data_IF_478922399554
#
_entry.id   IF_478922399554
#
_cell.length_a   1.000
_cell.length_b   1.000
_cell.length_c   1.000
_cell.angle_alpha   90.00
_cell.angle_beta   90.00
_cell.angle_gamma   90.00
#
_symmetry.space_group_name_H-M   'P 1'
#
loop_
_entity.id
_entity.type
_entity.pdbx_description
1 polymer ?
#
# COMPACT_ATOMS: atom_id res chain seq x y z
N UNK A 1 -10.51 -19.49 -10.28
CA UNK A 1 -9.54 -18.34 -9.80
C UNK A 1 -9.58 -18.28 -8.67
N UNK A 2 -8.87 -18.41 -7.19
CA UNK A 2 -9.03 -18.60 -6.21
C UNK A 2 -8.52 -16.86 -5.55
N UNK A 3 -9.64 -16.42 -4.94
CA UNK A 3 -9.64 -14.71 -4.29
C UNK A 3 -8.75 -15.01 -3.45
N UNK A 4 -7.52 -15.77 -2.79
CA UNK A 4 -6.92 -15.42 -2.33
C UNK A 4 -5.35 -15.24 -3.07
N UNK A 5 -5.36 -16.16 -4.39
CA UNK A 5 -4.26 -15.50 -5.25
C UNK A 5 -4.54 -14.26 -5.48
N UNK A 6 -5.58 -13.33 -5.84
CA UNK A 6 -6.05 -12.53 -6.89
C UNK A 6 -5.48 -10.97 -5.30
N UNK A 7 -6.04 -11.67 -4.28
CA UNK A 7 -5.33 -10.95 -2.79
C UNK A 7 -3.60 -10.79 -3.34
N UNK A 8 -3.32 -12.09 -2.89
CA UNK A 8 -1.97 -11.92 -2.94
C UNK A 8 -0.86 -11.31 -4.46
N UNK A 9 -2.04 -11.05 -5.63
CA UNK A 9 -1.45 -10.66 -6.94
C UNK A 9 -1.18 -8.90 -6.56
N UNK A 10 -2.64 -8.43 -5.97
CA UNK A 10 -2.86 -7.27 -5.95
C UNK A 10 -1.97 -6.69 -5.00
N UNK A 11 -1.26 -7.42 -3.71
CA UNK A 11 -0.51 -6.81 -2.69
C UNK A 11 0.61 -6.73 -3.01
N UNK A 12 1.40 -7.64 -3.76
CA UNK A 12 2.24 -6.92 -4.52
C UNK A 12 2.92 -6.82 -5.54
N UNK A 13 1.27 -6.05 -6.08
CA UNK A 13 1.68 -4.49 -7.09
C UNK A 13 1.44 -3.59 -6.43
N UNK A 14 1.12 -3.41 -5.02
CA UNK A 14 1.00 -2.06 -4.73
C UNK A 14 2.34 -2.47 -3.98
N UNK A 15 3.45 -3.08 -3.32
CA UNK A 15 4.19 -3.49 -2.76
C UNK A 15 5.28 -2.95 -3.81
N UNK A 16 5.09 -3.41 -5.53
CA UNK A 16 5.92 -3.29 -6.11
C UNK A 16 5.84 -1.40 -6.56
N UNK A 17 5.03 -0.96 -6.72
CA UNK A 17 4.59 0.34 -6.89
C UNK A 17 4.91 1.15 -5.73
N UNK A 18 5.21 0.79 -4.66
CA UNK A 18 5.76 1.68 -3.55
C UNK A 18 7.11 1.63 -3.48
N UNK A 19 7.77 0.41 -3.90
CA UNK A 19 8.86 0.27 -4.05
C UNK A 19 9.94 0.61 -5.61
N UNK A 20 8.99 0.83 -6.30
CA UNK A 20 9.46 1.10 -7.62
C UNK A 20 9.37 3.20 -7.89
N UNK A 21 8.21 3.51 -7.33
CA UNK A 21 7.73 4.64 -7.64
C UNK A 21 8.45 5.56 -6.07
N UNK A 22 8.26 4.60 -5.04
CA UNK A 22 8.17 6.03 -3.83
C UNK A 22 9.29 5.23 -2.60
N UNK A 23 10.47 4.64 -3.15
CA UNK A 23 11.53 3.63 -2.54
C UNK A 23 12.15 4.40 -1.02
N UNK A 24 11.24 3.87 0.14
CA UNK A 24 11.61 4.15 1.39
C UNK A 24 11.08 5.50 1.58
N UNK A 25 10.16 6.09 0.75
CA UNK A 25 9.70 7.77 1.23
C UNK A 25 8.17 7.61 1.43
N UNK A 26 7.75 8.72 2.11
CA UNK A 26 6.63 9.00 2.67
C UNK A 26 5.66 9.37 1.35
N UNK A 27 4.66 9.30 1.27
CA UNK A 27 3.33 9.04 -0.23
C UNK A 27 2.35 9.60 0.25
N UNK A 28 1.85 10.85 0.20
CA UNK A 28 0.82 11.27 0.00
C UNK A 28 -0.71 10.71 0.09
N UNK A 29 -1.34 10.62 0.45
CA UNK A 29 -2.78 10.05 0.14
C UNK A 29 -3.48 10.71 -1.03
N UNK A 30 -2.91 11.83 -1.75
CA UNK A 30 -3.81 12.30 -2.72
C UNK A 30 -2.97 11.66 -3.92
N UNK A 31 -1.91 11.49 -3.89
CA UNK A 31 -0.52 11.13 -4.87
C UNK A 31 -1.10 9.27 -5.19
N UNK A 32 -1.20 8.45 -4.14
CA UNK A 32 -1.82 7.52 -3.90
C UNK A 32 -2.91 7.18 -4.59
N UNK A 33 -4.34 7.87 -4.27
CA UNK A 33 -5.34 8.05 -5.47
C UNK A 33 -5.50 8.15 -6.63
N UNK A 34 -4.20 8.93 -7.30
CA UNK A 34 -4.08 9.23 -8.69
C UNK A 34 -3.44 8.16 -9.47
N UNK A 35 -2.93 7.29 -8.76
CA UNK A 35 -2.17 6.00 -9.39
C UNK A 35 -2.80 4.87 -9.53
N UNK A 36 -3.97 4.64 -8.96
CA UNK A 36 -5.02 3.57 -9.29
C UNK A 36 -6.43 3.68 -8.32
N UNK A 37 -7.68 3.45 -9.00
CA UNK A 37 -8.69 3.32 -8.45
C UNK A 37 -9.09 2.45 -7.65
N UNK A 38 -8.05 1.30 -7.77
CA UNK A 38 -7.84 0.33 -6.64
C UNK A 38 -7.67 0.53 -5.24
N UNK A 39 -8.56 1.54 -4.68
CA UNK A 39 -8.42 1.85 -2.92
C UNK A 39 -9.03 0.60 -2.21
N UNK A 40 -9.13 -0.58 -3.03
CA UNK A 40 -11.10 -1.24 -2.86
C UNK A 40 -10.77 -2.09 -1.75
N UNK A 41 -9.66 -2.80 -0.84
CA UNK A 41 -9.93 -3.38 0.02
C UNK A 41 -8.18 -4.02 0.89
N UNK A 42 -7.65 -4.64 -0.24
CA UNK A 42 -6.46 -5.03 -0.27
C UNK A 42 -5.20 -4.06 0.31
N UNK A 43 -5.51 -2.76 0.12
CA UNK A 43 -4.55 -1.80 0.33
C UNK A 43 -5.21 -1.29 1.82
N UNK A 44 -5.94 -1.59 2.62
CA UNK A 44 -6.78 -0.89 3.77
C UNK A 44 -6.31 -2.51 4.51
N UNK A 45 -6.35 -3.73 4.02
CA UNK A 45 -5.77 -4.82 4.70
C UNK A 45 -4.50 -4.68 5.05
N UNK A 46 -3.47 -4.33 3.98
CA UNK A 46 -2.01 -4.21 4.28
C UNK A 46 -1.81 -3.43 5.28
N UNK A 47 -2.55 -2.01 5.51
CA UNK A 47 -2.44 -0.78 6.22
C UNK A 47 -3.24 -1.29 7.85
N UNK A 48 -3.80 -2.22 7.96
CA UNK A 48 -3.97 -2.85 8.95
C UNK A 48 -3.14 -3.96 9.80
N UNK A 49 -2.54 -5.16 8.70
CA UNK A 49 -2.11 -5.62 9.03
C UNK A 49 0.07 -5.09 9.52
N UNK A 50 0.13 -3.18 9.17
CA UNK A 50 0.83 -2.86 9.88
C UNK A 50 2.48 -3.21 8.37
N UNK A 51 1.89 -3.65 7.36
CA UNK A 51 2.67 -3.68 6.23
C UNK A 51 3.07 -2.39 5.49
N UNK A 52 1.81 -1.32 5.63
CA UNK A 52 2.13 0.02 5.25
C UNK A 52 1.41 0.86 6.35
N UNK A 53 2.58 1.37 6.79
CA UNK A 53 2.38 2.67 7.47
C UNK A 53 1.80 3.96 7.10
N UNK A 54 0.67 4.63 7.82
CA UNK A 54 -0.24 5.87 7.85
C UNK A 54 0.22 6.50 9.16
N UNK A 55 0.97 7.76 8.28
CA UNK A 55 0.70 9.10 9.18
C UNK A 55 -0.11 10.24 9.29
N UNK A 56 -0.65 10.73 9.76
CA UNK A 56 -1.29 12.08 9.52
C UNK A 56 -0.36 13.43 9.80
N UNK A 57 -0.08 14.69 8.78
CA UNK A 57 0.53 15.58 8.64
C UNK A 57 -0.29 16.59 8.27
N UNK A 58 -0.70 17.17 9.63
CA UNK A 58 -1.89 18.27 9.59
C UNK A 58 -3.06 17.84 8.80
N UNK A 59 -3.21 18.13 7.66
CA UNK A 59 -4.15 17.62 6.91
C UNK A 59 -4.34 16.69 5.86
N UNK A 60 -2.68 16.43 6.08
CA UNK A 60 -2.35 15.29 4.66
C UNK A 60 -2.30 13.95 5.76
N UNK A 61 -3.17 12.88 4.65
CA UNK A 61 -2.31 11.89 5.20
C UNK A 61 -1.15 11.16 4.43
N UNK A 62 -0.47 10.41 4.84
CA UNK A 62 1.13 9.57 4.13
C UNK A 62 0.70 8.99 4.28
N UNK A 63 1.42 8.16 3.68
CA UNK A 63 1.99 6.45 3.66
C UNK A 63 2.87 6.14 3.35
N UNK A 64 3.85 5.12 3.64
CA UNK A 64 4.89 4.51 3.56
C UNK A 64 4.79 2.90 3.73
N UNK A 65 5.71 2.53 2.94
CA UNK A 65 5.94 0.92 3.06
C UNK A 65 6.66 0.42 3.83
N UNK A 66 6.63 -0.58 4.74
CA UNK A 66 7.25 -0.60 5.91
C UNK A 66 7.72 -2.53 5.47
N UNK A 67 8.90 -2.81 5.09
CA UNK A 67 9.51 -3.82 5.02
C UNK A 67 9.45 -5.15 6.69
N UNK A 68 9.26 -6.37 6.65
CA UNK A 68 9.32 -7.35 5.20
C UNK A 68 8.06 -7.82 5.29
N UNK A 69 7.84 -8.35 4.17
CA UNK A 69 6.53 -8.78 3.43
C UNK A 69 6.49 -10.73 4.04
N UNK A 70 7.42 -11.16 4.57
CA UNK A 70 7.57 -12.61 5.55
C UNK A 70 6.88 -12.90 5.49
N UNK A 71 5.57 -12.24 5.90
CA UNK A 71 4.35 -12.40 6.69
C UNK A 71 2.90 -12.80 6.10
N UNK A 72 3.25 -12.47 4.69
CA UNK A 72 2.39 -12.62 3.43
C UNK A 72 1.66 -13.79 2.65
#
# INVERSE_FOLDING_TARGET
MDRETEKRYVADQIRVLFLTKWAGKWVAENELRQQNRLWSQVFQELVQQKFIEKKHEGTITKYKWKEPLEQL
#
